data_IF_379726197599
#
_entry.id   IF_379726197599
#
_cell.length_a   1.000
_cell.length_b   1.000
_cell.length_c   1.000
_cell.angle_alpha   90.00
_cell.angle_beta   90.00
_cell.angle_gamma   90.00
#
_symmetry.space_group_name_H-M   'P 1'
#
loop_
_entity.id
_entity.type
_entity.pdbx_description
1 polymer ?
#
# COMPACT_ATOMS: atom_id res chain seq x y z
N UNK A 1 -6.79 -27.42 -12.76
CA UNK A 1 -5.29 -26.74 -12.39
C UNK A 1 -6.40 -25.33 -12.13
N UNK A 2 -5.79 -25.21 -10.87
CA UNK A 2 -6.32 -23.48 -9.82
C UNK A 2 -5.32 -22.71 -10.32
N UNK A 3 -5.71 -21.96 -10.84
CA UNK A 3 -4.76 -20.66 -11.52
C UNK A 3 -4.96 -19.87 -10.35
N UNK A 4 -3.87 -19.08 -9.60
CA UNK A 4 -4.55 -17.95 -8.79
C UNK A 4 -3.92 -16.20 -9.63
N UNK A 5 -5.28 -15.72 -9.82
CA UNK A 5 -4.47 -14.84 -9.85
C UNK A 5 -4.42 -13.82 -9.32
N UNK A 6 -2.83 -12.73 -9.26
CA UNK A 6 -2.64 -11.76 -8.51
C UNK A 6 -3.30 -10.41 -9.33
N UNK A 7 -5.01 -10.55 -9.01
CA UNK A 7 -5.46 -9.08 -9.35
C UNK A 7 -5.17 -8.08 -8.33
N UNK A 8 -4.21 -7.60 -8.66
CA UNK A 8 -3.42 -6.63 -7.30
C UNK A 8 -4.59 -4.98 -8.32
N UNK A 9 -5.23 -5.22 -7.70
CA UNK A 9 -6.47 -3.61 -7.75
C UNK A 9 -5.15 -2.69 -6.91
N UNK A 10 -3.91 -2.30 -7.13
CA UNK A 10 -3.20 -0.88 -6.76
C UNK A 10 -3.52 0.06 -7.88
N UNK A 11 -3.37 0.72 -7.90
CA UNK A 11 -3.67 1.68 -8.99
C UNK A 11 -3.46 3.05 -8.80
N UNK A 12 -1.51 3.18 -8.33
CA UNK A 12 -1.07 4.37 -8.20
C UNK A 12 0.24 4.27 -8.81
N UNK A 13 0.99 3.32 -9.85
CA UNK A 13 1.48 4.21 -11.18
C UNK A 13 1.01 4.64 -12.22
N UNK A 14 1.31 5.27 -13.37
CA UNK A 14 0.84 5.65 -14.74
C UNK A 14 1.35 4.33 -15.71
N UNK A 15 1.79 3.50 -14.83
CA UNK A 15 2.13 1.93 -15.74
C UNK A 15 1.77 1.05 -15.00
N UNK A 16 1.56 0.83 -13.47
CA UNK A 16 1.03 -0.08 -12.71
C UNK A 16 -0.43 -0.42 -12.64
N UNK A 17 -1.17 0.95 -12.91
CA UNK A 17 -2.80 0.81 -12.46
C UNK A 17 -3.14 -0.06 -14.00
N UNK A 18 -2.52 -0.62 -14.71
CA UNK A 18 -3.07 -1.39 -15.99
C UNK A 18 -2.76 -2.40 -16.07
N UNK A 19 -2.05 -3.40 -14.59
CA UNK A 19 -1.84 -5.06 -14.53
C UNK A 19 -3.14 -5.58 -13.70
N UNK A 20 -4.01 -5.01 -13.10
CA UNK A 20 -5.39 -6.03 -12.81
C UNK A 20 -6.37 -6.14 -13.85
N UNK A 21 -6.35 -5.25 -14.78
CA UNK A 21 -6.99 -5.27 -16.45
C UNK A 21 -6.37 -6.26 -16.96
N UNK A 22 -5.30 -6.11 -17.40
CA UNK A 22 -4.27 -6.86 -17.83
C UNK A 22 -4.21 -8.73 -17.79
N UNK A 23 -4.14 -8.99 -16.35
CA UNK A 23 -4.60 -10.15 -15.52
C UNK A 23 -6.24 -10.50 -16.30
N UNK A 24 -7.20 -9.90 -16.10
CA UNK A 24 -8.34 -10.38 -16.33
C UNK A 24 -8.58 -10.97 -17.61
N UNK A 25 -7.79 -9.74 -18.60
CA UNK A 25 -8.03 -9.96 -20.14
C UNK A 25 -7.45 -11.24 -20.50
N UNK A 26 -6.24 -11.40 -20.04
CA UNK A 26 -5.19 -13.13 -20.26
C UNK A 26 -6.01 -14.09 -19.73
N UNK A 27 -6.18 -14.28 -18.70
CA UNK A 27 -7.24 -15.14 -17.94
C UNK A 27 -7.97 -15.86 -18.82
N UNK A 28 -9.21 -14.69 -19.59
CA UNK A 28 -9.85 -14.68 -20.13
C UNK A 28 -9.37 -15.36 -21.86
N UNK A 29 -9.01 -14.65 -22.15
CA UNK A 29 -7.62 -15.33 -23.56
C UNK A 29 -7.27 -16.87 -23.75
N UNK A 30 -6.94 -17.00 -22.22
CA UNK A 30 -6.24 -18.61 -22.14
C UNK A 30 -7.41 -19.41 -21.32
N UNK A 31 -8.92 -18.93 -21.49
CA UNK A 31 -9.74 -19.86 -21.15
C UNK A 31 -9.70 -20.19 -19.86
N UNK A 32 -9.31 -19.48 -18.85
CA UNK A 32 -9.18 -20.03 -17.61
C UNK A 32 -10.60 -19.28 -16.64
N UNK A 33 -11.17 -20.09 -16.18
CA UNK A 33 -12.33 -19.95 -15.55
C UNK A 33 -12.45 -19.79 -14.04
N UNK A 34 -11.43 -20.59 -13.39
CA UNK A 34 -11.41 -20.69 -11.99
C UNK A 34 -10.43 -20.02 -11.60
N UNK A 35 -10.62 -18.55 -10.76
CA UNK A 35 -10.04 -17.21 -10.67
C UNK A 35 -10.42 -17.77 -9.13
N UNK A 36 -9.06 -17.17 -8.38
CA UNK A 36 -8.64 -16.73 -7.29
C UNK A 36 -8.69 -15.36 -7.04
N UNK A 37 -9.11 -14.45 -6.32
CA UNK A 37 -8.61 -12.53 -5.95
C UNK A 37 -7.65 -12.62 -5.18
N UNK A 38 -7.11 -11.69 -5.52
CA UNK A 38 -6.12 -11.23 -3.92
C UNK A 38 -5.91 -9.71 -4.02
N UNK A 39 -6.66 -8.99 -2.82
CA UNK A 39 -6.22 -7.51 -2.34
C UNK A 39 -5.21 -7.61 -2.00
N UNK A 40 -4.12 -6.75 -2.08
CA UNK A 40 -2.88 -6.32 -1.44
C UNK A 40 -3.53 -4.96 -0.25
N UNK A 41 -4.80 -4.65 -0.06
CA UNK A 41 -5.22 -3.75 1.01
C UNK A 41 -5.96 -4.80 1.75
N UNK A 42 -5.70 -3.94 3.09
CA UNK A 42 -6.69 -4.77 4.09
C UNK A 42 -8.02 -4.71 4.31
N UNK A 43 -8.76 -4.41 3.43
CA UNK A 43 -10.39 -4.08 3.41
C UNK A 43 -10.63 -4.70 1.85
N UNK A 44 -11.70 -5.00 1.88
CA UNK A 44 -12.40 -5.41 0.24
C UNK A 44 -13.26 -4.41 -0.07
N UNK A 45 -12.47 -3.96 -1.57
CA UNK A 45 -12.70 -3.05 -1.99
C UNK A 45 -14.61 -3.04 -2.36
N UNK A 46 -15.27 -1.48 -2.61
CA UNK A 46 -16.66 -1.38 -2.61
C UNK A 46 -17.34 -2.14 -4.34
N UNK A 47 -16.02 -1.88 -4.81
CA UNK A 47 -16.95 -2.99 -6.14
C UNK A 47 -17.09 -4.38 -6.61
N UNK A 48 -15.89 -4.40 -5.47
CA UNK A 48 -15.27 -6.14 -5.65
C UNK A 48 -16.65 -6.77 -4.43
N UNK A 49 -16.81 -5.92 -3.22
CA UNK A 49 -17.89 -6.00 -2.34
C UNK A 49 -19.40 -6.29 -2.67
N UNK A 50 -19.89 -5.37 -3.42
CA UNK A 50 -21.11 -4.98 -3.87
C UNK A 50 -20.97 -6.52 -5.69
N UNK A 51 -20.13 -6.42 -6.37
CA UNK A 51 -19.82 -7.84 -7.09
C UNK A 51 -20.16 -9.03 -6.33
N UNK A 52 -19.66 -9.20 -5.22
CA UNK A 52 -19.59 -10.87 -4.29
C UNK A 52 -21.11 -10.37 -3.59
N UNK A 53 -21.94 -9.72 -3.31
CA UNK A 53 -22.60 -9.46 -3.02
C UNK A 53 -22.82 -9.12 -1.09
N UNK A 54 -21.12 -9.07 -0.94
CA UNK A 54 -20.84 -8.64 0.37
C UNK A 54 -21.52 -7.31 1.30
N UNK A 55 -21.45 -7.06 2.35
CA UNK A 55 -22.09 -5.88 2.61
C UNK A 55 -20.82 -4.60 2.92
N UNK A 56 -21.41 -3.49 2.10
CA UNK A 56 -20.69 -2.19 2.45
C UNK A 56 -21.62 -1.39 3.58
N UNK A 57 -20.84 -1.12 4.82
CA UNK A 57 -21.13 -0.45 5.98
C UNK A 57 -20.48 0.99 5.98
N UNK A 58 -21.02 1.90 5.68
CA UNK A 58 -20.45 3.72 5.29
C UNK A 58 -20.42 3.97 7.04
N UNK A 59 -21.54 3.68 7.26
CA UNK A 59 -22.10 4.00 8.52
C UNK A 59 -20.99 3.72 9.94
N UNK A 60 -20.46 2.17 9.66
CA UNK A 60 -19.91 1.90 10.52
C UNK A 60 -18.34 1.31 10.33
N UNK A 61 -18.01 1.66 9.41
CA UNK A 61 -16.38 1.84 8.51
C UNK A 61 -15.80 3.04 8.24
N UNK A 62 -15.11 3.37 8.73
CA UNK A 62 -14.68 4.76 7.91
C UNK A 62 -14.63 4.60 6.91
N UNK A 63 -14.88 5.60 5.80
CA UNK A 63 -14.37 5.62 4.30
C UNK A 63 -12.92 6.23 4.59
N UNK A 64 -12.19 5.36 3.40
CA UNK A 64 -10.92 5.30 3.21
C UNK A 64 -10.38 7.16 2.67
N UNK A 65 -10.27 7.60 3.63
CA UNK A 65 -9.26 8.74 3.28
C UNK A 65 -8.50 9.82 4.21
N UNK A 66 -7.27 10.45 4.18
CA UNK A 66 -6.33 11.08 4.32
C UNK A 66 -6.43 12.43 4.30
N UNK A 67 -7.44 13.25 5.10
CA UNK A 67 -7.34 14.74 5.07
C UNK A 67 -8.10 15.18 6.07
N UNK A 68 -7.21 15.43 7.45
CA UNK A 68 -8.02 16.35 8.33
C UNK A 68 -6.99 17.64 8.53
N UNK A 69 -5.75 17.71 7.40
CA UNK A 69 -5.51 19.22 7.74
C UNK A 69 -3.93 19.44 6.58
N UNK A 70 -4.92 19.15 5.13
CA UNK A 70 -4.51 19.81 3.68
C UNK A 70 -5.25 20.67 2.99
N UNK A 71 -5.52 22.11 4.42
CA UNK A 71 -5.57 23.62 3.50
C UNK A 71 -6.42 23.58 2.31
N UNK A 72 -7.47 23.55 1.79
CA UNK A 72 -7.98 24.24 0.90
C UNK A 72 -7.73 24.56 -0.48
N UNK A 73 -7.07 23.38 -1.16
CA UNK A 73 -6.49 23.43 -2.87
C UNK A 73 -6.98 21.66 -3.10
N UNK A 74 -8.14 21.75 -3.70
CA UNK A 74 -8.36 20.25 -4.10
C UNK A 74 -7.72 19.38 -5.17
N UNK A 75 -6.71 18.76 -4.56
CA UNK A 75 -6.12 17.72 -4.94
C UNK A 75 -6.71 16.12 -4.57
N UNK A 76 -7.35 15.91 -6.03
CA UNK A 76 -8.16 14.74 -5.94
C UNK A 76 -6.91 13.41 -5.81
N UNK A 77 -6.47 12.86 -4.67
CA UNK A 77 -5.85 11.52 -4.16
C UNK A 77 -6.74 10.73 -4.04
N UNK A 78 -6.80 9.63 -4.58
CA UNK A 78 -7.65 8.43 -4.62
C UNK A 78 -8.31 7.97 -3.45
N UNK A 79 -9.55 7.70 -2.51
CA UNK A 79 -10.40 7.02 -1.99
C UNK A 79 -9.70 5.69 -1.58
N UNK A 80 -8.53 5.53 -1.07
CA UNK A 80 -8.14 3.81 -1.19
C UNK A 80 -7.21 3.88 0.23
N UNK A 81 -7.13 4.55 0.94
CA UNK A 81 -6.52 4.17 1.98
C UNK A 81 -6.97 5.51 3.38
N UNK A 82 -7.51 5.25 4.60
CA UNK A 82 -7.27 6.18 5.51
C UNK A 82 -8.25 5.71 6.65
N UNK A 83 -7.88 6.51 7.24
CA UNK A 83 -8.28 5.87 8.84
C UNK A 83 -9.07 7.66 9.33
N UNK A 84 -10.33 7.92 9.14
CA UNK A 84 -10.89 9.21 9.96
C UNK A 84 -10.74 8.36 11.27
N UNK A 85 -10.97 9.35 11.93
CA UNK A 85 -11.41 9.05 13.42
C UNK A 85 -12.71 8.29 13.75
N UNK A 86 -12.43 7.58 14.57
CA UNK A 86 -13.94 6.43 14.74
C UNK A 86 -15.17 6.97 15.89
N UNK A 87 -14.95 8.37 16.03
CA UNK A 87 -16.00 9.12 16.60
C UNK A 87 -17.16 9.56 15.52
N UNK A 88 -18.38 9.25 16.31
CA UNK A 88 -19.40 9.11 15.78
C UNK A 88 -20.49 10.57 15.66
N UNK A 89 -19.42 11.49 14.88
CA UNK A 89 -20.63 12.83 14.44
C UNK A 89 -20.63 12.21 13.34
N UNK A 90 -21.74 12.96 13.04
CA UNK A 90 -22.82 12.74 11.64
C UNK A 90 -22.53 13.02 10.73
N UNK A 91 -21.42 14.22 10.78
CA UNK A 91 -20.60 14.75 10.02
C UNK A 91 -20.02 14.12 8.97
N UNK A 92 -18.92 13.00 10.12
CA UNK A 92 -18.33 11.79 9.41
C UNK A 92 -18.65 10.54 8.88
N UNK A 93 -19.90 10.38 9.51
CA UNK A 93 -21.02 9.46 8.35
C UNK A 93 -21.23 10.13 7.26
N UNK A 94 -21.78 11.35 6.93
CA UNK A 94 -22.44 11.76 5.77
C UNK A 94 -20.55 11.69 4.21
N UNK A 95 -19.93 11.85 5.18
CA UNK A 95 -18.86 12.13 4.34
C UNK A 95 -18.13 10.74 4.32
N UNK A 96 -18.29 9.59 4.98
CA UNK A 96 -18.10 8.74 4.79
C UNK A 96 -19.32 7.68 3.07
N UNK A 97 -20.39 7.87 3.51
CA UNK A 97 -21.34 7.69 2.24
C UNK A 97 -20.53 8.45 1.21
N UNK A 98 -20.18 9.81 1.17
CA UNK A 98 -19.92 10.26 -0.38
C UNK A 98 -18.47 9.35 -1.15
N UNK A 99 -17.39 9.13 0.16
CA UNK A 99 -16.15 8.19 -0.24
C UNK A 99 -16.75 6.86 -0.34
N UNK A 100 -17.43 6.35 -0.17
CA UNK A 100 -17.94 5.25 -0.34
C UNK A 100 -18.46 4.70 -1.79
N UNK A 101 -19.26 5.63 -1.82
CA UNK A 101 -19.86 6.33 -3.74
C UNK A 101 -18.64 6.61 -4.62
N UNK A 102 -17.90 7.54 -4.48
CA UNK A 102 -16.49 7.98 -5.06
C UNK A 102 -15.98 6.96 -5.45
N UNK A 103 -15.75 5.95 -4.68
CA UNK A 103 -14.66 4.99 -4.44
C UNK A 103 -15.32 3.98 -5.30
N UNK A 104 -16.63 3.50 -5.07
CA UNK A 104 -17.57 2.74 -6.13
C UNK A 104 -17.19 3.38 -7.47
N UNK A 105 -17.84 4.72 -7.20
CA UNK A 105 -17.65 5.07 -8.82
C UNK A 105 -16.25 5.18 -9.82
N UNK A 106 -15.71 5.47 -9.04
CA UNK A 106 -14.06 5.17 -8.92
C UNK A 106 -13.86 3.76 -9.98
N UNK A 107 -14.24 2.88 -9.53
CA UNK A 107 -14.19 1.43 -9.55
C UNK A 107 -14.51 0.84 -10.67
N UNK A 108 -16.10 1.24 -10.65
CA UNK A 108 -16.76 0.79 -11.97
C UNK A 108 -16.32 1.67 -13.48
N UNK A 109 -15.97 2.66 -12.80
CA UNK A 109 -15.11 3.48 -14.31
C UNK A 109 -14.06 3.08 -14.93
N UNK A 110 -12.87 2.45 -14.46
CA UNK A 110 -12.03 1.68 -14.26
C UNK A 110 -12.43 0.11 -14.78
N UNK A 111 -12.96 0.08 -14.36
CA UNK A 111 -13.97 -1.42 -15.11
C UNK A 111 -14.38 -1.54 -16.33
N UNK A 112 -15.18 -0.35 -16.32
CA UNK A 112 -15.60 -0.49 -17.69
C UNK A 112 -14.95 0.66 -18.87
N UNK A 113 -13.51 0.70 -18.25
CA UNK A 113 -12.63 1.03 -19.55
C UNK A 113 -12.21 -0.31 -19.94
N UNK A 114 -11.76 -1.00 -18.96
CA UNK A 114 -11.28 -1.99 -19.20
C UNK A 114 -12.09 -3.21 -19.85
N UNK A 115 -13.45 -3.17 -19.64
CA UNK A 115 -14.44 -4.42 -20.49
C UNK A 115 -14.45 -3.85 -22.09
N UNK A 116 -13.93 -2.20 -22.40
CA UNK A 116 -13.79 -1.61 -23.55
C UNK A 116 -12.63 -2.25 -24.44
N UNK A 117 -11.84 -2.54 -23.38
CA UNK A 117 -10.73 -2.59 -23.99
C UNK A 117 -10.17 -4.52 -24.27
N UNK A 118 -11.16 -5.08 -23.52
CA UNK A 118 -11.10 -7.01 -23.20
C UNK A 118 -12.17 -6.73 -24.76
N UNK A 119 -13.38 -6.33 -24.70
CA UNK A 119 -14.48 -6.14 -26.04
C UNK A 119 -13.58 -6.17 -27.08
N UNK A 120 -12.90 -5.46 -27.36
CA UNK A 120 -12.20 -4.65 -29.19
C UNK A 120 -10.76 -5.82 -29.22
N UNK A 121 -9.93 -6.36 -28.03
CA UNK A 121 -8.89 -7.15 -28.06
C UNK A 121 -9.51 -8.79 -28.23
N UNK A 122 -10.53 -9.39 -27.54
CA UNK A 122 -10.93 -10.43 -27.54
C UNK A 122 -12.09 -10.81 -28.16
N UNK A 123 -13.11 -9.62 -28.29
CA UNK A 123 -14.27 -10.04 -29.11
C UNK A 123 -15.20 -9.83 -27.86
N UNK A 124 -16.50 -9.48 -28.53
CA UNK A 124 -17.78 -9.26 -28.01
C UNK A 124 -18.37 -10.06 -26.51
N UNK A 125 -17.92 -11.43 -27.02
CA UNK A 125 -17.91 -12.25 -26.24
C UNK A 125 -16.86 -12.66 -24.77
N UNK A 126 -15.99 -11.71 -24.72
CA UNK A 126 -15.42 -11.76 -23.03
C UNK A 126 -16.51 -11.15 -22.31
N UNK A 127 -16.12 -11.90 -21.23
CA UNK A 127 -16.60 -11.52 -19.93
C UNK A 127 -16.70 -10.31 -19.25
N UNK A 128 -17.52 -9.76 -18.75
CA UNK A 128 -17.09 -8.40 -18.21
C UNK A 128 -16.46 -8.65 -16.97
N UNK A 129 -16.02 -7.78 -16.35
CA UNK A 129 -14.93 -7.84 -14.97
C UNK A 129 -15.79 -7.78 -13.43
N UNK A 130 -16.71 -7.29 -13.60
CA UNK A 130 -17.56 -7.52 -12.23
C UNK A 130 -18.57 -8.76 -12.18
N UNK A 131 -18.41 -9.34 -13.75
CA UNK A 131 -18.99 -10.99 -13.85
C UNK A 131 -17.65 -12.07 -13.22
N UNK A 132 -16.53 -11.45 -14.02
CA UNK A 132 -15.45 -12.38 -13.53
C UNK A 132 -15.35 -12.24 -12.14
N UNK A 133 -15.17 -11.27 -11.06
CA UNK A 133 -14.92 -11.04 -9.84
C UNK A 133 -16.32 -11.86 -9.12
N UNK A 134 -17.23 -11.36 -9.28
CA UNK A 134 -18.74 -12.51 -8.67
C UNK A 134 -18.51 -13.63 -8.84
N UNK A 135 -17.88 -14.48 -10.31
CA UNK A 135 -17.62 -15.68 -10.17
C UNK A 135 -16.47 -16.69 -9.49
N UNK A 136 -15.11 -15.27 -8.73
CA UNK A 136 -14.31 -15.93 -7.86
C UNK A 136 -14.55 -17.12 -7.18
N UNK A 137 -14.07 -18.18 -7.05
CA UNK A 137 -13.99 -18.98 -5.98
C UNK A 137 -13.46 -18.25 -4.70
N UNK A 138 -12.73 -17.77 -4.54
CA UNK A 138 -12.24 -17.25 -3.24
C UNK A 138 -11.64 -15.82 -3.23
N UNK A 139 -12.08 -15.06 -2.71
CA UNK A 139 -11.07 -13.33 -2.31
C UNK A 139 -10.34 -13.21 -1.22
N UNK A 140 -8.68 -13.21 -1.37
CA UNK A 140 -8.01 -13.27 -0.38
C UNK A 140 -7.49 -11.92 -0.17
N UNK A 141 -7.79 -11.40 1.34
CA UNK A 141 -7.31 -10.17 1.41
C UNK A 141 -5.63 -9.89 2.58
N UNK A 142 -5.53 -9.28 1.87
CA UNK A 142 -3.96 -8.69 3.39
C UNK A 142 -4.03 -8.29 4.59
N UNK A 143 -4.72 -8.96 5.19
CA UNK A 143 -5.68 -8.27 6.14
C UNK A 143 -4.94 -9.16 7.75
N UNK A 144 -4.64 -8.56 8.69
CA UNK A 144 -4.80 -9.47 10.12
C UNK A 144 -6.10 -9.41 10.97
N UNK A 145 -7.13 -10.25 10.89
CA UNK A 145 -8.31 -10.12 11.54
C UNK A 145 -8.44 -9.63 12.46
N UNK A 146 -7.23 -9.62 13.37
CA UNK A 146 -7.14 -9.32 15.05
C UNK A 146 -7.21 -7.75 15.05
N UNK A 147 -6.75 -7.24 13.77
CA UNK A 147 -6.74 -5.47 13.76
C UNK A 147 -7.70 -4.94 13.05
N UNK A 148 -8.20 -5.78 12.36
CA UNK A 148 -9.46 -5.61 11.52
C UNK A 148 -10.71 -5.29 12.08
N UNK A 149 -11.42 -4.26 11.61
CA UNK A 149 -12.82 -3.83 12.07
C UNK A 149 -14.18 -5.02 12.43
N UNK A 150 -14.27 -5.03 12.98
CA UNK A 150 -15.80 -6.27 12.94
C UNK A 150 -16.87 -5.92 12.07
N UNK A 151 -16.77 -6.94 10.99
CA UNK A 151 -17.77 -6.91 9.79
C UNK A 151 -18.18 -7.75 9.34
N UNK A 152 -19.50 -7.76 8.80
CA UNK A 152 -20.07 -8.69 8.18
C UNK A 152 -19.19 -8.97 7.03
N UNK A 153 -18.54 -10.95 6.52
CA UNK A 153 -18.17 -11.12 5.48
C UNK A 153 -19.02 -12.17 4.91
N UNK A 154 -18.60 -12.67 3.82
CA UNK A 154 -18.62 -13.69 3.39
C UNK A 154 -17.73 -14.87 3.29
N UNK A 155 -18.35 -16.78 3.34
CA UNK A 155 -17.08 -17.38 3.40
C UNK A 155 -15.92 -17.38 2.57
N UNK A 156 -16.62 -16.88 1.49
CA UNK A 156 -15.56 -17.03 -0.03
C UNK A 156 -14.53 -16.02 0.12
N UNK A 157 -14.60 -14.71 1.45
CA UNK A 157 -13.08 -13.97 1.67
C UNK A 157 -12.43 -14.28 2.92
N UNK A 158 -11.25 -14.45 2.41
CA UNK A 158 -10.33 -14.77 3.60
C UNK A 158 -9.42 -14.04 3.81
N UNK A 159 -9.04 -13.44 4.88
CA UNK A 159 -8.50 -12.90 5.62
C UNK A 159 -7.11 -13.29 5.62
N UNK A 160 -5.70 -13.14 4.98
CA UNK A 160 -4.60 -13.41 5.23
C UNK A 160 -3.65 -12.20 5.58
N UNK A 161 -2.85 -12.01 6.68
CA UNK A 161 -1.67 -11.14 7.09
C UNK A 161 -0.70 -11.94 6.33
N UNK A 162 -0.41 -10.50 5.82
CA UNK A 162 1.47 -10.99 5.20
C UNK A 162 1.57 -11.41 4.30
N UNK A 163 0.66 -11.38 3.33
CA UNK A 163 0.72 -12.39 1.93
C UNK A 163 2.64 -12.22 1.27
N UNK A 164 2.63 -10.93 1.14
CA UNK A 164 3.74 -10.32 0.25
C UNK A 164 5.43 -10.13 0.85
N UNK A 165 4.79 -10.37 2.63
CA UNK A 165 6.11 -10.75 3.75
C UNK A 165 7.01 -11.95 3.14
N UNK A 166 8.17 -11.01 3.34
CA UNK A 166 8.89 -11.93 3.10
C UNK A 166 9.78 -12.49 4.25
N UNK A 167 10.61 -13.64 4.80
CA UNK A 167 10.57 -13.69 5.66
C UNK A 167 12.12 -12.75 5.88
N UNK A 168 12.47 -11.73 6.84
CA UNK A 168 13.71 -10.95 6.73
C UNK A 168 14.46 -11.81 6.69
N UNK A 169 15.85 -11.90 5.70
CA UNK A 169 17.47 -12.22 5.96
C UNK A 169 17.91 -11.88 7.35
N UNK A 170 18.18 -12.29 8.35
CA UNK A 170 19.57 -11.81 9.10
C UNK A 170 20.30 -10.46 8.13
N UNK A 171 20.56 -9.71 8.72
CA UNK A 171 21.74 -8.68 8.42
C UNK A 171 23.06 -9.69 7.62
N UNK A 172 23.39 -10.42 8.69
CA UNK A 172 24.24 -11.25 8.42
C UNK A 172 24.45 -12.41 7.44
N UNK A 173 22.93 -13.00 6.65
CA UNK A 173 23.08 -13.47 5.62
C UNK A 173 22.59 -12.75 4.48
N UNK A 174 22.57 -11.43 4.58
CA UNK A 174 22.61 -10.59 3.21
C UNK A 174 23.77 -10.45 3.35
N UNK A 175 24.78 -10.34 4.28
CA UNK A 175 26.23 -10.15 4.14
C UNK A 175 26.96 -11.63 3.02
N UNK A 176 26.65 -12.99 3.66
CA UNK A 176 26.94 -13.87 2.92
C UNK A 176 26.55 -14.38 1.91
N UNK A 177 25.03 -13.82 1.62
CA UNK A 177 24.56 -13.40 0.17
C UNK A 177 25.41 -12.92 -0.48
N UNK A 178 25.76 -11.79 -0.56
CA UNK A 178 26.26 -10.55 -1.05
C UNK A 178 27.66 -10.83 -1.66
N UNK A 179 28.51 -11.55 -0.23
CA UNK A 179 29.84 -12.07 -0.36
C UNK A 179 29.97 -13.08 -1.52
N UNK A 180 28.61 -13.80 -1.81
CA UNK A 180 28.46 -14.84 -2.67
C UNK A 180 28.14 -14.38 -4.31
N UNK A 181 27.37 -13.25 -4.15
CA UNK A 181 27.25 -12.55 -5.63
C UNK A 181 28.07 -11.28 -5.89
N UNK A 182 29.29 -10.90 -5.37
CA UNK A 182 30.26 -10.02 -6.07
C UNK A 182 29.51 -8.78 -6.60
N UNK A 183 28.54 -8.35 -5.89
CA UNK A 183 28.05 -6.79 -6.04
C UNK A 183 28.82 -5.77 -4.59
N UNK A 184 29.75 -5.18 -5.67
CA UNK A 184 30.64 -4.11 -4.69
C UNK A 184 29.73 -3.06 -4.10
N UNK A 185 28.46 -2.81 -4.99
CA UNK A 185 27.59 -1.79 -4.22
C UNK A 185 26.57 -1.97 -2.76
N UNK A 186 26.46 -3.36 -2.60
CA UNK A 186 25.64 -4.15 -1.93
C UNK A 186 26.47 -4.15 -0.75
N UNK A 187 27.87 -4.95 -0.68
CA UNK A 187 28.64 -4.66 0.89
C UNK A 187 29.15 -3.52 1.55
N UNK A 188 28.86 -2.45 0.84
CA UNK A 188 28.71 -0.92 1.51
C UNK A 188 27.71 -0.66 2.10
N UNK A 189 26.16 -1.02 1.42
CA UNK A 189 25.18 -0.65 2.01
C UNK A 189 24.55 -1.70 2.88
N UNK A 190 25.68 -2.65 2.99
CA UNK A 190 25.03 -3.49 4.54
C UNK A 190 26.14 -3.33 5.73
N UNK A 191 27.32 -2.90 5.40
CA UNK A 191 28.12 -1.71 5.96
C UNK A 191 27.38 -0.81 6.90
N UNK A 192 26.65 -0.22 6.42
CA UNK A 192 26.41 1.11 6.32
C UNK A 192 24.93 0.82 7.41
N UNK A 193 24.11 -0.07 7.09
CA UNK A 193 23.07 -0.30 8.49
C UNK A 193 23.67 -0.93 9.47
N UNK A 194 24.26 -1.91 9.36
CA UNK A 194 24.98 -2.47 10.61
C UNK A 194 25.72 -1.64 11.20
N UNK A 195 26.38 -0.11 10.75
CA UNK A 195 26.99 0.44 11.73
C UNK A 195 25.89 1.50 12.03
N UNK A 196 24.68 1.98 11.11
CA UNK A 196 23.78 2.44 11.61
C UNK A 196 22.55 2.38 13.01
N UNK A 197 23.16 0.77 12.98
CA UNK A 197 22.50 0.30 13.95
C UNK A 197 22.93 -0.09 15.36
N UNK A 198 24.27 -0.29 15.29
CA UNK A 198 25.06 -0.35 16.74
C UNK A 198 25.87 1.18 17.17
N UNK A 199 25.36 2.30 16.10
CA UNK A 199 25.71 3.05 16.54
C UNK A 199 25.30 3.61 18.14
N UNK A 200 23.84 3.58 18.42
CA UNK A 200 23.05 3.74 19.74
C UNK A 200 22.01 2.67 20.00
N UNK A 201 21.85 2.68 21.48
CA UNK A 201 20.60 1.48 21.93
C UNK A 201 19.47 1.89 20.76
N UNK A 202 19.14 2.89 20.92
CA UNK A 202 17.77 2.35 20.31
C UNK A 202 17.89 3.46 18.81
N UNK A 203 17.15 2.42 18.19
CA UNK A 203 16.85 3.03 16.41
C UNK A 203 15.30 3.38 16.29
N UNK A 204 15.32 4.55 15.53
CA UNK A 204 14.10 4.75 15.13
C UNK A 204 13.76 4.80 13.55
N UNK A 205 12.93 4.05 13.06
CA UNK A 205 13.09 4.18 11.20
C UNK A 205 11.50 5.19 11.04
N UNK A 206 11.64 6.47 10.20
CA UNK A 206 11.13 7.42 9.64
C UNK A 206 10.78 6.87 8.11
N UNK A 207 9.22 6.24 7.82
CA UNK A 207 8.87 6.22 6.75
C UNK A 207 7.69 6.21 6.40
N UNK A 208 7.68 7.09 5.21
CA UNK A 208 6.16 7.68 4.79
C UNK A 208 5.41 6.93 3.45
N UNK A 209 6.68 5.62 3.13
CA UNK A 209 6.35 4.72 1.97
C UNK A 209 6.41 5.27 0.77
N UNK A 210 6.06 4.93 -0.64
CA UNK A 210 6.46 5.23 -1.41
C UNK A 210 5.43 6.38 -2.22
N UNK A 211 4.19 6.46 -2.28
CA UNK A 211 3.26 6.88 -2.32
C UNK A 211 3.33 8.57 -1.77
N UNK A 212 3.86 8.83 -0.69
CA UNK A 212 4.14 10.28 -0.07
C UNK A 212 5.55 10.25 0.17
N UNK A 213 6.19 11.25 -0.62
CA UNK A 213 6.96 11.29 -0.52
C UNK A 213 7.85 12.49 0.03
N UNK A 214 8.39 11.65 0.91
CA UNK A 214 9.04 13.22 2.57
C UNK A 214 9.23 14.55 1.55
N UNK A 215 10.27 14.28 0.19
CA UNK A 215 11.02 15.80 -0.51
C UNK A 215 9.40 16.57 -0.33
N UNK A 216 8.23 16.26 -0.39
CA UNK A 216 7.94 17.52 -0.74
C UNK A 216 6.15 17.69 0.15
N UNK A 217 6.79 17.09 1.75
CA UNK A 217 6.60 17.64 3.11
C UNK A 217 6.78 19.25 3.25
N UNK A 218 6.07 19.56 3.51
CA UNK A 218 6.14 21.32 4.13
C UNK A 218 7.44 21.41 5.00
N UNK A 219 8.08 22.54 4.77
CA UNK A 219 9.67 22.77 5.41
C UNK A 219 9.45 22.73 6.92
N UNK A 220 7.99 23.24 7.41
CA UNK A 220 7.86 23.50 8.73
C UNK A 220 7.66 22.11 9.61
N UNK A 221 7.09 21.25 8.79
CA UNK A 221 7.04 19.92 8.68
C UNK A 221 8.05 19.56 9.38
N UNK A 222 8.95 19.09 8.27
CA UNK A 222 10.65 18.67 8.35
C UNK A 222 11.19 19.50 9.59
N UNK A 223 11.08 20.67 9.97
CA UNK A 223 12.15 21.36 10.87
C UNK A 223 11.15 21.01 12.05
N UNK A 224 10.06 20.64 12.38
CA UNK A 224 9.30 20.07 13.55
C UNK A 224 10.06 18.32 13.70
N UNK A 225 10.07 17.78 13.18
CA UNK A 225 10.27 16.29 13.30
C UNK A 225 12.05 16.78 13.02
N UNK A 226 12.99 17.64 12.70
CA UNK A 226 14.24 17.70 13.10
C UNK A 226 14.43 18.35 14.53
N UNK A 227 13.59 18.90 14.96
CA UNK A 227 13.07 19.12 16.72
C UNK A 227 13.53 18.10 17.25
N UNK A 228 12.37 17.46 17.36
CA UNK A 228 12.17 16.38 17.84
C UNK A 228 13.37 15.13 17.73
N UNK A 229 14.27 15.52 16.91
CA UNK A 229 15.50 14.15 16.43
C UNK A 229 16.15 14.76 17.47
N UNK A 230 16.45 16.03 17.45
CA UNK A 230 17.25 16.77 18.07
C UNK A 230 17.54 16.64 19.58
N UNK A 231 16.29 16.42 19.95
CA UNK A 231 16.16 16.10 21.34
C UNK A 231 15.86 14.90 21.92
N UNK A 232 16.79 13.99 21.23
CA UNK A 232 16.67 12.63 21.58
C UNK A 232 18.41 12.31 20.99
N UNK A 233 19.17 13.17 21.00
CA UNK A 233 20.51 12.67 21.03
C UNK A 233 21.18 10.91 21.28
N UNK A 234 20.30 10.76 22.11
CA UNK A 234 20.95 8.99 22.79
C UNK A 234 20.28 8.08 21.43
N UNK A 235 19.39 8.73 20.25
CA UNK A 235 18.85 7.85 19.56
C UNK A 235 18.78 7.80 18.46
N UNK A 236 19.43 6.78 17.77
CA UNK A 236 19.82 7.20 15.95
C UNK A 236 18.44 6.90 15.07
N UNK A 237 18.09 8.16 14.62
CA UNK A 237 16.54 8.24 13.52
C UNK A 237 17.46 7.81 12.00
N UNK A 238 16.51 7.02 11.53
CA UNK A 238 16.77 6.87 10.43
C UNK A 238 15.47 7.13 9.36
N UNK A 239 15.81 8.16 8.37
CA UNK A 239 14.96 8.85 7.77
C UNK A 239 14.73 8.43 6.25
N UNK A 240 14.15 7.64 6.10
CA UNK A 240 13.72 7.33 4.43
C UNK A 240 13.60 9.03 3.69
N UNK A 241 14.50 9.67 2.92
CA UNK A 241 14.28 10.95 2.62
C UNK A 241 14.92 10.88 0.86
N UNK A 242 14.31 11.25 -0.06
CA UNK A 242 14.45 11.14 -1.50
C UNK A 242 15.49 12.00 -2.08
N UNK A 243 16.23 12.96 -1.41
CA UNK A 243 17.39 13.84 -2.07
C UNK A 243 18.15 14.23 -0.40
N UNK A 244 18.87 12.86 -0.04
CA UNK A 244 19.24 13.09 1.19
C UNK A 244 20.75 14.23 0.80
N UNK A 245 21.76 14.48 -0.03
CA UNK A 245 22.59 15.51 -0.55
C UNK A 245 21.68 17.46 -0.22
N UNK A 246 20.49 17.51 -0.29
CA UNK A 246 20.10 18.83 -0.11
C UNK A 246 18.75 18.63 0.59
N UNK A 247 19.40 18.56 1.73
CA UNK A 247 18.48 18.50 2.90
C UNK A 247 19.01 19.22 4.06
N UNK A 248 19.05 20.59 4.00
CA UNK A 248 19.07 21.90 5.04
C UNK A 248 18.80 21.51 5.98
N UNK A 249 17.58 21.42 6.50
CA UNK A 249 16.90 20.76 7.60
C UNK A 249 17.60 20.13 8.51
N UNK A 250 18.62 19.15 7.97
CA UNK A 250 19.14 18.46 8.86
C UNK A 250 20.02 18.67 9.57
N UNK A 251 20.48 20.33 9.45
CA UNK A 251 22.15 20.37 9.37
C UNK A 251 22.45 20.56 11.05
N UNK A 252 23.41 19.52 11.18
CA UNK A 252 23.90 19.50 12.26
C UNK A 252 23.31 18.48 13.38
N UNK A 253 22.08 17.47 12.63
CA UNK A 253 21.43 16.48 13.44
C UNK A 253 22.93 15.07 13.07
N UNK A 254 23.72 15.19 14.55
CA UNK A 254 24.96 13.46 14.56
C UNK A 254 23.45 12.30 14.66
N UNK A 255 22.38 12.51 15.27
CA UNK A 255 21.93 11.49 15.51
C UNK A 255 20.98 11.19 14.37
N UNK A 256 20.75 12.17 13.20
CA UNK A 256 20.22 11.43 12.02
C UNK A 256 20.74 10.80 11.05
N UNK A 257 20.16 9.88 9.81
CA UNK A 257 20.68 9.18 8.91
C UNK A 257 19.55 9.66 7.88
N UNK A 258 20.09 10.17 6.70
CA UNK A 258 19.50 10.44 5.58
C UNK A 258 19.50 9.10 4.43
N UNK A 259 18.42 8.74 4.12
CA UNK A 259 18.79 7.74 2.91
C UNK A 259 17.51 7.69 2.18
N UNK A 260 17.67 7.69 0.73
CA UNK A 260 16.91 7.87 -0.32
C UNK A 260 16.43 6.19 -0.44
N UNK A 261 16.78 5.37 0.18
CA UNK A 261 16.67 3.98 -0.09
C UNK A 261 17.01 3.22 1.25
N UNK A 262 15.96 1.90 2.24
CA UNK A 262 16.46 1.23 2.96
C UNK A 262 15.68 -0.01 2.99
N UNK A 263 16.36 -1.11 3.58
CA UNK A 263 15.77 -2.63 3.34
C UNK A 263 14.60 -2.39 4.74
N UNK A 264 13.67 -1.85 4.19
CA UNK A 264 12.71 -1.79 5.59
C UNK A 264 12.30 -2.64 5.79
N UNK A 265 11.76 -3.91 5.63
CA UNK A 265 11.50 -5.63 6.00
C UNK A 265 12.75 -6.43 6.84
N UNK A 266 13.71 -6.10 6.41
CA UNK A 266 15.04 -6.27 6.95
C UNK A 266 15.26 -5.93 8.34
N UNK A 267 14.76 -4.50 7.89
CA UNK A 267 15.52 -3.54 9.47
C UNK A 267 13.95 -3.66 10.55
N UNK A 268 12.96 -4.32 10.09
CA UNK A 268 12.06 -3.89 10.91
C UNK A 268 11.63 -5.57 11.75
N UNK A 269 12.10 -6.39 10.73
CA UNK A 269 11.39 -7.93 10.78
C UNK A 269 10.17 -8.31 10.72
#
# INVERSE_FOLDING_TARGET
>A
MISVAWVTLNYFSNEWSKLPVICSAILEAIGVKNIVGAHAQSSLLEGTAYAIGAPVIPSYMPGNHMLHNVSKNLTLLSASQAVIDDTNYFVNRVINILFTYLSWYFQTSVASTADRIMREKLGSSATPIWDTVANMSWILTNSEPLLEFGKPTLHKVIDLGGIGVHKPKPLDELRFWILQHKSINTMQTFQKWDKALSLRKHTVLISFGSVAPCIFMPIAIKKAIAEVIRSYPNVTFIWKYEEPKDASFSDGLENLLLSSWTPQSDLIG
#
